data_IF_130161581300
#
_entry.id   IF_130161581300
#
_cell.length_a   1.000
_cell.length_b   1.000
_cell.length_c   1.000
_cell.angle_alpha   90.00
_cell.angle_beta   90.00
_cell.angle_gamma   90.00
#
_symmetry.space_group_name_H-M   'P 1'
#
loop_
_entity.id
_entity.type
_entity.pdbx_description
1 polymer ?
#
# COMPACT_ATOMS: atom_id res chain seq x y z
N UNK A 1 9.34 6.55 -10.64
CA UNK A 1 10.50 7.01 -11.34
C UNK A 1 11.43 5.59 -11.36
N UNK A 2 12.25 4.91 -11.10
CA UNK A 2 13.16 3.24 -10.63
C UNK A 2 12.16 2.54 -12.05
N UNK A 3 10.51 2.74 -11.50
CA UNK A 3 9.91 1.58 -12.54
C UNK A 3 9.68 1.72 -14.11
N UNK A 4 10.35 3.22 -13.89
CA UNK A 4 10.01 3.87 -15.75
C UNK A 4 8.42 5.00 -15.91
N UNK A 5 7.66 4.65 -14.74
CA UNK A 5 6.53 4.92 -15.32
C UNK A 5 6.75 6.61 -15.34
N UNK A 6 7.03 7.16 -14.87
CA UNK A 6 7.27 8.93 -14.63
C UNK A 6 8.73 9.53 -13.98
N UNK A 7 9.12 10.46 -14.73
CA UNK A 7 10.34 11.27 -14.48
C UNK A 7 10.67 12.40 -13.86
N UNK A 8 12.06 13.17 -13.91
CA UNK A 8 12.13 14.13 -12.89
C UNK A 8 10.85 15.34 -13.75
N UNK A 9 11.13 15.63 -14.74
CA UNK A 9 10.17 16.76 -15.26
C UNK A 9 8.51 16.30 -14.38
N UNK A 10 8.23 15.66 -14.81
CA UNK A 10 6.70 15.56 -14.25
C UNK A 10 6.43 16.00 -12.83
N UNK A 11 7.57 15.74 -12.08
CA UNK A 11 7.16 16.30 -10.42
C UNK A 11 7.74 17.36 -10.54
N UNK A 12 8.34 18.23 -11.48
CA UNK A 12 8.64 19.55 -11.46
C UNK A 12 7.38 20.71 -10.64
N UNK A 13 6.37 19.95 -11.38
CA UNK A 13 5.31 20.81 -10.98
C UNK A 13 4.48 20.55 -9.52
N UNK A 14 4.99 19.63 -8.66
CA UNK A 14 4.45 19.57 -7.36
C UNK A 14 5.08 19.52 -6.13
N UNK A 15 3.94 20.28 -5.30
CA UNK A 15 4.24 21.26 -4.20
C UNK A 15 5.55 19.97 -3.52
N UNK A 16 6.45 20.71 -2.49
CA UNK A 16 7.59 20.52 -2.03
C UNK A 16 8.51 19.67 -3.24
N UNK A 17 7.80 18.52 -3.96
CA UNK A 17 8.96 17.95 -5.06
C UNK A 17 9.82 18.76 -5.82
N UNK A 18 8.40 19.42 -6.17
CA UNK A 18 9.43 20.60 -7.32
C UNK A 18 10.37 21.76 -6.46
N UNK A 19 10.01 22.15 -5.56
CA UNK A 19 10.83 23.11 -4.58
C UNK A 19 12.10 22.16 -4.58
N UNK A 20 11.99 21.24 -4.01
CA UNK A 20 12.87 20.33 -3.49
C UNK A 20 14.16 20.41 -4.54
N UNK A 21 13.55 19.67 -5.72
CA UNK A 21 14.44 19.44 -7.47
C UNK A 21 15.07 21.13 -7.54
N UNK A 22 14.73 21.75 -7.41
CA UNK A 22 14.68 23.15 -7.85
C UNK A 22 16.07 23.74 -6.59
N UNK A 23 16.14 23.62 -5.62
CA UNK A 23 17.09 23.94 -4.54
C UNK A 23 18.04 22.72 -4.90
N UNK A 24 18.08 21.23 -5.15
CA UNK A 24 18.84 20.57 -5.05
C UNK A 24 19.90 20.84 -6.06
N UNK A 25 19.11 21.09 -7.19
CA UNK A 25 19.67 21.24 -8.72
C UNK A 25 20.24 22.74 -7.95
N UNK A 26 20.14 23.63 -7.57
CA UNK A 26 20.79 25.01 -7.56
C UNK A 26 22.18 24.53 -6.48
N UNK A 27 22.05 24.10 -5.73
CA UNK A 27 23.02 23.43 -4.94
C UNK A 27 24.10 22.42 -5.36
N UNK A 28 23.82 21.56 -6.06
CA UNK A 28 24.25 20.76 -6.89
C UNK A 28 24.66 20.55 -8.11
N UNK A 29 25.38 21.31 -9.14
CA UNK A 29 24.86 21.64 -10.71
C UNK A 29 25.82 20.66 -11.05
N UNK A 30 25.29 19.61 -11.70
CA UNK A 30 25.67 18.85 -11.92
C UNK A 30 25.74 17.13 -11.36
N UNK A 31 24.54 17.32 -10.30
CA UNK A 31 24.63 16.55 -9.48
C UNK A 31 23.88 14.68 -10.76
N UNK A 32 24.19 13.68 -10.76
CA UNK A 32 23.69 12.27 -10.93
C UNK A 32 22.06 12.25 -10.35
N UNK A 33 21.31 11.90 -11.62
CA UNK A 33 19.60 12.15 -11.52
C UNK A 33 19.32 11.23 -10.27
N UNK A 34 20.17 10.15 -10.33
CA UNK A 34 19.75 8.84 -9.21
C UNK A 34 20.12 9.34 -7.41
N UNK A 35 20.95 9.97 -7.34
CA UNK A 35 21.62 11.33 -6.39
C UNK A 35 20.35 12.27 -5.91
N UNK A 36 20.01 12.96 -7.04
CA UNK A 36 19.17 14.34 -6.96
C UNK A 36 17.72 13.84 -6.68
N UNK A 37 17.41 12.30 -7.21
CA UNK A 37 16.49 11.84 -6.82
C UNK A 37 16.36 11.34 -5.31
N UNK A 38 17.13 10.33 -4.64
CA UNK A 38 17.76 10.37 -3.44
C UNK A 38 17.04 12.03 -2.85
N UNK A 39 18.32 12.53 -2.84
CA UNK A 39 18.27 13.91 -2.30
C UNK A 39 16.81 14.32 -1.93
N UNK A 40 16.44 15.00 -3.06
CA UNK A 40 14.42 14.88 -2.95
C UNK A 40 14.05 14.25 -2.09
N UNK A 41 13.91 12.81 -2.14
CA UNK A 41 13.20 12.25 -1.30
C UNK A 41 13.43 12.32 0.05
N UNK A 42 14.71 12.25 0.39
CA UNK A 42 15.34 12.34 1.82
C UNK A 42 14.97 13.92 2.66
N UNK A 43 14.71 15.05 1.81
CA UNK A 43 14.60 16.27 2.25
C UNK A 43 12.64 16.07 2.16
N UNK A 44 12.33 15.27 1.30
CA UNK A 44 10.65 15.58 1.37
C UNK A 44 9.92 14.56 3.33
N UNK A 45 11.11 13.76 3.18
CA UNK A 45 10.59 12.60 4.42
C UNK A 45 10.92 13.53 5.34
N UNK A 46 12.10 14.14 5.47
CA UNK A 46 12.35 15.17 6.75
C UNK A 46 11.12 16.44 6.59
N UNK A 47 11.12 17.39 5.83
CA UNK A 47 9.88 18.27 6.06
C UNK A 47 8.85 17.38 6.83
N UNK A 48 8.14 16.32 5.85
CA UNK A 48 7.05 15.76 6.52
C UNK A 48 6.74 15.10 7.77
N UNK A 49 8.45 14.51 8.39
CA UNK A 49 8.45 13.63 9.72
C UNK A 49 7.90 15.25 10.52
N UNK A 50 9.12 15.78 10.69
CA UNK A 50 8.96 17.34 11.22
C UNK A 50 7.47 18.05 11.46
N UNK A 51 6.77 18.02 10.30
CA UNK A 51 5.50 18.71 10.40
C UNK A 51 5.03 17.51 11.40
N UNK A 52 4.56 16.45 11.25
CA UNK A 52 3.90 15.71 11.84
C UNK A 52 4.42 15.76 13.63
N UNK A 53 5.73 15.90 13.45
CA UNK A 53 6.11 15.90 15.26
C UNK A 53 5.36 17.23 15.61
N UNK A 54 5.46 18.65 15.01
CA UNK A 54 5.27 19.89 15.58
C UNK A 54 4.05 20.08 15.64
N UNK A 55 2.93 19.63 14.46
CA UNK A 55 1.32 19.34 14.69
C UNK A 55 0.71 17.75 15.46
N UNK A 56 1.94 17.35 16.44
CA UNK A 56 1.10 16.18 17.25
C UNK A 56 1.61 17.13 18.47
N UNK A 57 2.69 17.33 18.65
CA UNK A 57 2.98 18.08 20.25
C UNK A 57 2.01 19.13 20.49
N UNK A 58 1.43 20.03 19.25
CA UNK A 58 0.48 20.64 19.27
C UNK A 58 -0.70 20.49 20.00
N UNK A 59 -1.28 19.60 19.10
CA UNK A 59 -2.50 18.85 19.37
C UNK A 59 -2.66 18.06 21.01
N UNK A 60 -1.09 17.66 21.32
CA UNK A 60 -1.15 17.17 22.51
C UNK A 60 -1.19 18.51 23.85
N UNK A 61 -0.75 19.49 24.02
CA UNK A 61 0.15 20.47 24.45
C UNK A 61 -1.39 20.96 24.27
N UNK A 62 -2.47 21.19 23.61
CA UNK A 62 -3.91 21.78 23.60
C UNK A 62 -4.99 20.47 24.34
N UNK A 63 -5.02 19.33 24.34
CA UNK A 63 -5.55 18.44 24.92
C UNK A 63 -4.88 18.24 26.47
N UNK A 64 -3.81 18.23 26.56
CA UNK A 64 -3.27 18.02 27.68
C UNK A 64 -3.60 16.59 28.48
N UNK A 65 -3.45 15.82 27.82
CA UNK A 65 -4.11 14.08 28.51
C UNK A 65 -3.21 14.00 29.84
N UNK A 66 -3.30 13.13 30.62
CA UNK A 66 -2.76 12.70 31.65
C UNK A 66 -3.16 11.05 31.58
N UNK A 67 -3.63 10.63 30.15
CA UNK A 67 -3.55 9.06 30.64
C UNK A 67 -3.92 8.76 28.86
N UNK A 68 -3.84 7.49 28.75
CA UNK A 68 -4.15 7.04 27.49
C UNK A 68 -5.66 6.90 26.81
N UNK A 69 -6.30 7.16 27.96
CA UNK A 69 -8.02 7.61 28.08
C UNK A 69 -8.15 8.66 27.38
N UNK A 70 -7.45 9.58 28.06
CA UNK A 70 -8.01 10.95 27.83
C UNK A 70 -7.69 11.04 25.75
N UNK A 71 -6.48 10.05 25.38
CA UNK A 71 -6.04 10.28 23.81
C UNK A 71 -6.93 9.66 23.22
N UNK A 72 -7.99 8.46 23.50
CA UNK A 72 -9.04 7.33 23.33
C UNK A 72 -10.44 8.34 22.85
N UNK A 73 -10.54 9.15 24.25
CA UNK A 73 -11.73 10.22 24.41
C UNK A 73 -11.80 11.45 23.77
N UNK A 74 -10.42 11.17 23.17
CA UNK A 74 -10.46 13.02 22.50
C UNK A 74 -11.41 13.16 21.73
N UNK A 75 -11.94 11.79 20.55
CA UNK A 75 -12.71 11.79 19.56
C UNK A 75 -12.39 12.62 18.38
N UNK A 76 -10.83 12.19 17.97
CA UNK A 76 -10.25 13.25 16.58
C UNK A 76 -8.85 12.62 17.02
N UNK A 77 -8.36 11.88 15.57
CA UNK A 77 -6.75 12.05 15.29
C UNK A 77 -6.19 13.01 15.72
N UNK A 78 -5.28 12.75 16.59
CA UNK A 78 -3.57 13.64 17.48
C UNK A 78 -2.60 13.77 15.96
N UNK A 79 -2.11 12.70 15.63
CA UNK A 79 -1.04 12.45 15.06
C UNK A 79 -1.72 12.88 13.42
N UNK A 80 -1.45 13.93 12.92
CA UNK A 80 -1.31 13.87 11.56
C UNK A 80 -1.03 15.39 11.05
N UNK A 81 -0.43 15.54 9.89
CA UNK A 81 0.48 16.54 9.08
C UNK A 81 -1.45 17.89 9.22
N UNK A 82 0.06 19.00 9.55
CA UNK A 82 -0.88 20.47 9.66
C UNK A 82 -1.52 20.60 8.01
N UNK A 83 -2.95 21.48 8.81
CA UNK A 83 -3.45 21.87 7.38
C UNK A 83 -2.74 21.91 5.73
N UNK A 84 -1.82 22.77 5.86
CA UNK A 84 -0.63 23.08 4.64
C UNK A 84 0.08 21.57 4.20
N UNK A 85 0.52 20.97 5.26
CA UNK A 85 0.79 19.99 4.59
C UNK A 85 -0.02 18.57 3.71
N UNK A 86 -1.01 18.62 4.54
CA UNK A 86 -2.48 17.82 3.97
C UNK A 86 -2.40 17.67 2.54
N UNK A 87 -2.44 19.13 2.40
CA UNK A 87 -2.79 19.93 0.73
C UNK A 87 -1.39 19.40 -0.30
N UNK A 88 -0.47 19.55 0.34
CA UNK A 88 0.74 19.11 -0.13
C UNK A 88 0.59 18.05 -0.49
N UNK A 89 0.63 16.91 0.39
CA UNK A 89 0.75 15.58 0.64
C UNK A 89 -0.43 15.13 -0.25
N UNK A 90 -1.81 15.47 0.03
CA UNK A 90 -2.97 15.53 -1.35
C UNK A 90 -2.57 15.37 -2.83
N UNK A 91 -1.79 16.38 -3.11
CA UNK A 91 -1.47 16.23 -4.44
C UNK A 91 -0.17 15.90 -5.06
N UNK A 92 0.49 15.30 -4.09
CA UNK A 92 1.54 14.70 -4.52
C UNK A 92 0.54 12.76 -4.72
N UNK A 93 -0.35 12.53 -3.68
CA UNK A 93 -1.28 11.38 -3.76
C UNK A 93 -1.94 10.99 -4.76
N UNK A 94 -2.84 12.30 -5.27
CA UNK A 94 -3.14 12.38 -6.90
C UNK A 94 -2.35 12.12 -7.76
N UNK A 95 -0.96 12.90 -8.06
CA UNK A 95 -0.16 12.47 -9.05
C UNK A 95 0.11 11.22 -8.97
N UNK A 96 0.48 10.70 -8.06
CA UNK A 96 1.16 9.07 -7.97
C UNK A 96 0.06 8.07 -8.09
N UNK A 97 -1.11 8.83 -7.77
CA UNK A 97 -2.63 7.22 -8.37
C UNK A 97 -3.05 7.25 -9.63
N UNK A 98 -2.54 8.77 -10.44
CA UNK A 98 -2.90 8.87 -11.87
C UNK A 98 -1.51 8.15 -12.40
N UNK A 99 -0.41 8.60 -12.05
CA UNK A 99 0.78 8.08 -12.90
C UNK A 99 1.73 6.89 -12.39
N UNK A 100 1.47 6.20 -11.31
CA UNK A 100 2.07 4.66 -10.61
C UNK A 100 0.77 3.79 -10.56
N UNK A 101 0.13 4.07 -9.78
CA UNK A 101 -1.29 3.18 -9.74
C UNK A 101 -2.44 2.63 -10.58
N UNK A 102 -2.45 4.07 -11.55
CA UNK A 102 -3.53 3.53 -12.77
C UNK A 102 -2.57 3.15 -14.18
N UNK A 103 -1.28 3.32 -14.02
CA UNK A 103 -0.07 3.35 -15.08
C UNK A 103 -0.49 1.53 -15.60
N UNK A 104 -0.74 1.88 -17.26
CA UNK A 104 -1.80 0.77 -18.16
C UNK A 104 -0.97 -0.77 -17.60
N UNK A 105 0.67 -0.73 -17.58
CA UNK A 105 1.24 -1.63 -16.95
C UNK A 105 0.55 -2.47 -15.82
N UNK A 106 0.93 -1.26 -14.75
CA UNK A 106 0.43 -1.97 -13.54
C UNK A 106 -1.20 -2.11 -13.53
N UNK A 107 -2.05 -1.84 -13.75
CA UNK A 107 -3.32 -2.36 -14.26
C UNK A 107 -3.38 -3.67 -14.72
N UNK A 108 -2.87 -3.89 -15.68
CA UNK A 108 -2.53 -5.53 -16.07
C UNK A 108 -2.20 -6.05 -15.69
N UNK A 109 -1.35 -5.77 -14.69
CA UNK A 109 -0.76 -7.21 -13.95
C UNK A 109 -1.83 -7.04 -12.27
N UNK A 110 -2.27 -6.10 -12.73
CA UNK A 110 -2.82 -6.25 -11.49
C UNK A 110 -4.75 -6.67 -11.89
N UNK A 111 -4.87 -7.14 -12.69
CA UNK A 111 -6.57 -7.65 -13.26
C UNK A 111 -5.85 -9.30 -12.95
N UNK A 112 -4.50 -9.03 -13.48
CA UNK A 112 -3.67 -11.05 -13.87
C UNK A 112 -3.66 -11.51 -12.39
N UNK A 113 -3.76 -10.76 -11.49
CA UNK A 113 -3.37 -10.85 -9.84
C UNK A 113 -4.99 -11.50 -9.18
N UNK A 114 -5.72 -10.35 -9.55
CA UNK A 114 -7.07 -10.78 -9.41
C UNK A 114 -7.75 -11.68 -10.07
N UNK A 115 -7.43 -12.68 -11.05
CA UNK A 115 -8.24 -13.39 -11.66
C UNK A 115 -7.37 -14.87 -10.83
N UNK A 116 -6.47 -14.56 -10.28
CA UNK A 116 -5.35 -15.43 -9.67
C UNK A 116 -6.40 -16.33 -8.50
N UNK A 117 -6.26 -14.90 -7.74
CA UNK A 117 -7.16 -14.75 -6.01
C UNK A 117 -8.91 -15.36 -6.29
N UNK A 118 -9.32 -14.71 -7.59
CA UNK A 118 -10.69 -15.57 -7.65
C UNK A 118 -10.85 -16.84 -8.02
N UNK A 119 -9.99 -17.26 -8.75
CA UNK A 119 -9.45 -19.04 -9.12
C UNK A 119 -9.35 -19.78 -7.67
N UNK A 120 -7.98 -19.41 -7.20
CA UNK A 120 -7.78 -19.77 -6.12
C UNK A 120 -8.95 -20.42 -4.92
N UNK A 121 -9.60 -19.00 -4.71
CA UNK A 121 -10.73 -18.68 -3.92
C UNK A 121 -12.01 -19.35 -4.37
N UNK A 122 -12.44 -19.75 -5.44
CA UNK A 122 -13.75 -20.73 -6.08
C UNK A 122 -12.88 -22.02 -5.71
N UNK A 123 -11.92 -22.50 -6.65
CA UNK A 123 -11.38 -23.96 -6.39
C UNK A 123 -11.54 -24.53 -4.81
N UNK A 124 -11.02 -23.42 -3.89
CA UNK A 124 -11.29 -23.89 -2.19
C UNK A 124 -12.41 -23.96 -1.76
N UNK A 125 -13.22 -23.04 -2.17
CA UNK A 125 -14.46 -22.61 -1.51
C UNK A 125 -15.93 -23.94 -1.99
N UNK A 126 -15.48 -24.30 -2.90
CA UNK A 126 -16.34 -25.06 -3.67
C UNK A 126 -15.41 -26.50 -3.60
N UNK A 127 -14.89 -26.77 -3.06
CA UNK A 127 -13.91 -28.36 -2.21
C UNK A 127 -13.20 -28.89 -3.62
N UNK A 128 -13.25 -28.21 -4.50
CA UNK A 128 -12.16 -28.68 -5.96
C UNK A 128 -11.15 -28.67 -5.37
N UNK A 129 -10.36 -28.11 -4.83
CA UNK A 129 -9.01 -28.25 -3.92
C UNK A 129 -8.94 -28.42 -2.35
N UNK A 130 -8.61 -28.98 -2.18
CA UNK A 130 -8.19 -29.66 -0.82
C UNK A 130 -6.77 -28.23 -0.26
N UNK A 131 -6.99 -27.19 0.84
CA UNK A 131 -5.96 -26.81 1.66
C UNK A 131 -5.25 -27.25 2.72
N UNK A 132 -3.99 -27.12 2.23
CA UNK A 132 -2.85 -27.85 3.22
C UNK A 132 -3.03 -27.87 4.57
N UNK A 133 -2.74 -29.13 5.52
CA UNK A 133 -2.22 -29.06 6.78
C UNK A 133 -3.74 -28.66 7.55
N UNK A 134 -3.52 -28.45 8.99
CA UNK A 134 -4.52 -27.44 9.50
C UNK A 134 -5.74 -26.69 8.84
N UNK A 135 -5.39 -26.23 7.74
CA UNK A 135 -6.35 -25.27 7.09
C UNK A 135 -7.51 -26.35 6.21
N UNK A 136 -6.99 -27.46 5.97
CA UNK A 136 -7.90 -28.73 5.50
C UNK A 136 -8.98 -29.25 6.41
N UNK A 137 -8.07 -29.46 7.84
CA UNK A 137 -9.40 -29.89 8.50
C UNK A 137 -9.63 -29.26 8.87
N UNK A 138 -9.70 -27.65 9.23
CA UNK A 138 -10.76 -26.34 9.47
C UNK A 138 -11.35 -26.34 7.88
N UNK A 139 -11.54 -26.41 7.34
CA UNK A 139 -12.63 -26.05 6.13
C UNK A 139 -13.35 -27.49 6.20
N UNK A 140 -13.28 -28.70 6.40
CA UNK A 140 -13.84 -29.59 6.56
C UNK A 140 -15.12 -29.79 7.64
N UNK A 141 -14.26 -29.38 8.57
CA UNK A 141 -15.32 -28.76 9.91
C UNK A 141 -16.03 -27.52 9.85
N UNK A 142 -15.61 -26.88 9.47
CA UNK A 142 -16.59 -25.54 8.18
C UNK A 142 -17.82 -25.79 7.70
N UNK A 143 -17.39 -26.78 6.25
CA UNK A 143 -18.28 -27.15 5.57
C UNK A 143 -19.55 -28.58 6.06
N UNK A 144 -19.05 -28.98 7.23
CA UNK A 144 -20.13 -30.07 7.81
C UNK A 144 -21.14 -28.93 8.38
N UNK A 145 -20.87 -27.79 8.56
CA UNK A 145 -21.63 -26.90 9.15
C UNK A 145 -22.44 -26.00 8.28
N UNK A 146 -23.40 -25.41 8.41
CA UNK A 146 -24.73 -24.77 7.23
C UNK A 146 -24.28 -23.44 6.93
N UNK A 147 -23.13 -23.39 7.73
CA UNK A 147 -22.46 -21.49 8.01
C UNK A 147 -21.49 -21.36 6.75
N UNK A 148 -22.16 -21.17 5.69
CA UNK A 148 -21.50 -20.46 4.22
C UNK A 148 -20.33 -19.83 4.60
N UNK A 149 -20.39 -18.39 5.42
CA UNK A 149 -19.63 -17.63 5.70
C UNK A 149 -18.70 -17.73 6.36
N UNK A 150 -18.78 -18.57 7.24
CA UNK A 150 -17.35 -19.65 8.06
C UNK A 150 -17.03 -20.08 7.35
N UNK A 151 -16.92 -20.47 6.47
CA UNK A 151 -16.24 -21.15 5.45
C UNK A 151 -15.83 -20.48 4.03
N UNK A 152 -16.26 -19.35 4.18
CA UNK A 152 -15.80 -17.98 2.91
C UNK A 152 -14.65 -17.51 3.42
N UNK A 153 -14.74 -17.11 5.16
CA UNK A 153 -13.70 -16.55 5.94
C UNK A 153 -12.42 -17.59 6.17
N UNK A 154 -12.74 -18.53 6.23
CA UNK A 154 -11.55 -19.23 6.25
C UNK A 154 -10.79 -19.54 4.63
N UNK A 155 -11.67 -19.31 3.70
CA UNK A 155 -11.21 -19.62 2.70
C UNK A 155 -10.06 -18.16 2.60
N UNK A 156 -10.92 -17.23 2.64
CA UNK A 156 -10.22 -15.78 2.71
C UNK A 156 -8.77 -15.48 3.42
N UNK A 157 -8.87 -16.11 5.24
CA UNK A 157 -7.85 -16.22 5.64
C UNK A 157 -6.47 -16.80 5.30
N UNK A 158 -6.46 -18.20 4.40
CA UNK A 158 -5.80 -18.83 4.28
C UNK A 158 -5.18 -18.10 2.74
N UNK A 159 -6.28 -17.42 1.71
CA UNK A 159 -5.38 -16.53 0.74
C UNK A 159 -4.89 -15.34 1.07
N UNK A 160 -5.46 -14.61 2.37
CA UNK A 160 -4.14 -13.67 2.70
C UNK A 160 -3.45 -14.02 3.47
N UNK A 161 -3.14 -14.67 3.88
CA UNK A 161 -1.76 -15.87 4.37
C UNK A 161 -0.49 -15.67 3.68
N UNK A 162 -0.97 -16.25 2.22
CA UNK A 162 -0.51 -16.07 1.27
C UNK A 162 0.74 -15.56 0.92
N UNK A 163 1.81 -15.68 0.68
CA UNK A 163 2.96 -14.92 -0.28
C UNK A 163 2.64 -14.37 -2.03
N UNK A 164 2.76 -13.51 -2.55
CA UNK A 164 2.96 -13.86 -3.95
C UNK A 164 2.85 -14.72 -4.85
N UNK A 165 4.90 -15.11 -4.37
CA UNK A 165 5.19 -16.38 -4.98
C UNK A 165 4.73 -17.98 -4.73
N UNK A 166 3.79 -17.92 -3.55
CA UNK A 166 3.01 -19.20 -2.91
C UNK A 166 1.89 -19.28 -3.48
N UNK A 167 1.04 -17.84 -3.65
CA UNK A 167 -0.33 -17.67 -4.74
C UNK A 167 -0.10 -17.89 -5.85
N UNK A 168 1.36 -17.88 -6.81
CA UNK A 168 1.07 -18.05 -8.18
C UNK A 168 1.69 -19.76 -8.08
N UNK A 169 2.24 -20.28 -7.50
CA UNK A 169 2.56 -21.38 -7.68
C UNK A 169 1.69 -22.61 -7.21
N UNK A 170 0.66 -21.87 -6.32
CA UNK A 170 -0.44 -22.77 -6.08
C UNK A 170 -1.55 -22.42 -7.29
N UNK A 171 -1.44 -21.78 -7.58
CA UNK A 171 -2.53 -21.43 -8.82
C UNK A 171 -1.61 -22.20 -10.33
N UNK A 172 -0.88 -22.48 -10.38
CA UNK A 172 0.12 -23.10 -10.85
C UNK A 172 -0.28 -24.87 -11.10
N UNK A 173 -0.12 -24.93 -10.12
CA UNK A 173 -0.61 -26.39 -9.55
C UNK A 173 -1.85 -26.79 -9.60
N UNK A 174 -3.01 -25.99 -9.75
CA UNK A 174 -4.38 -26.30 -9.96
C UNK A 174 -4.65 -25.62 -10.82
N UNK A 175 -4.25 -25.30 -11.72
CA UNK A 175 -4.85 -24.55 -13.12
C UNK A 175 -3.69 -24.69 -14.00
N UNK A 176 -4.37 -25.13 -15.09
CA UNK A 176 -3.51 -25.64 -16.51
C UNK A 176 -2.83 -24.39 -17.00
N UNK A 177 -3.42 -23.05 -17.08
CA UNK A 177 -2.60 -21.79 -17.48
C UNK A 177 -2.63 -20.81 -15.87
N UNK A 178 -1.83 -19.87 -15.98
CA UNK A 178 -1.10 -19.36 -14.51
C UNK A 178 -0.69 -17.77 -15.30
N UNK A 179 -1.54 -16.70 -14.85
CA UNK A 179 -1.14 -15.33 -15.70
C UNK A 179 0.02 -15.01 -14.92
N UNK A 180 1.08 -14.80 -16.24
CA UNK A 180 2.26 -13.75 -15.87
C UNK A 180 2.24 -12.46 -14.97
N UNK A 181 2.65 -12.14 -13.81
CA UNK A 181 3.09 -11.54 -13.12
C UNK A 181 4.06 -10.67 -13.29
N UNK A 182 4.17 -9.84 -14.51
CA UNK A 182 5.16 -9.58 -14.69
C UNK A 182 5.08 -7.60 -15.50
#
# INVERSE_FOLDING_TARGET
MRAGLFSLPDVTGLPLVGDFLATVRERYPGLEESRVIHEIVRRQITVMVEDVILTGQAALNALKPQSQQDIRAARRTLVTFSAPMREKERAIKAFLFQRMYRAPSVMKVREDAKQVIRDLFEAYFSGKAEMPDDWGQSWHEADASPDEQKRARLVCDFLAGMTDRYAILEHQRLFDATPELR
#
